data_IF_305032168327
#
_entry.id   IF_305032168327
#
_cell.length_a   1.000
_cell.length_b   1.000
_cell.length_c   1.000
_cell.angle_alpha   90.00
_cell.angle_beta   90.00
_cell.angle_gamma   90.00
#
_symmetry.space_group_name_H-M   'P 1'
#
loop_
_entity.id
_entity.type
_entity.pdbx_description
1 polymer ?
#
# COMPACT_ATOMS: atom_id res chain seq x y z
N UNK A 1 -12.73 -7.99 -8.19
CA UNK A 1 -13.03 -9.68 -8.08
C UNK A 1 -14.27 -10.08 -8.84
N UNK A 2 -14.75 -11.82 -7.93
CA UNK A 2 -16.10 -12.48 -8.60
C UNK A 2 -17.00 -11.70 -7.77
N UNK A 3 -17.12 -11.12 -6.50
CA UNK A 3 -18.38 -10.36 -5.87
C UNK A 3 -18.54 -9.21 -6.01
N UNK A 4 -17.85 -8.64 -7.19
CA UNK A 4 -17.85 -7.13 -7.71
C UNK A 4 -19.80 -6.92 -8.18
N UNK A 5 -20.76 -6.20 -7.71
CA UNK A 5 -22.39 -6.28 -8.47
C UNK A 5 -21.92 -6.18 -10.13
N UNK A 6 -21.25 -6.12 -10.68
CA UNK A 6 -21.15 -5.98 -12.05
C UNK A 6 -21.37 -7.03 -12.50
N UNK A 7 -20.01 -8.10 -11.99
CA UNK A 7 -20.00 -9.12 -12.39
C UNK A 7 -20.90 -10.47 -12.12
N UNK A 8 -21.42 -10.03 -11.29
CA UNK A 8 -22.38 -10.92 -10.46
C UNK A 8 -23.88 -10.62 -11.29
N UNK A 9 -24.04 -9.44 -11.38
CA UNK A 9 -25.29 -8.35 -12.09
C UNK A 9 -25.77 -8.61 -13.73
N UNK A 10 -24.33 -8.76 -14.19
CA UNK A 10 -24.11 -8.48 -15.96
C UNK A 10 -22.82 -9.63 -16.52
N UNK A 11 -22.44 -10.11 -15.36
CA UNK A 11 -21.19 -10.73 -16.64
C UNK A 11 -21.86 -12.41 -16.27
N UNK A 12 -21.97 -13.08 -15.11
CA UNK A 12 -22.80 -14.49 -15.05
C UNK A 12 -24.07 -14.44 -15.04
N UNK A 13 -24.47 -13.16 -15.87
CA UNK A 13 -26.04 -13.25 -16.28
C UNK A 13 -26.36 -12.96 -18.12
N UNK A 14 -24.78 -12.48 -18.03
CA UNK A 14 -25.07 -12.06 -19.60
C UNK A 14 -25.50 -12.90 -20.93
N UNK A 15 -25.83 -14.38 -20.64
CA UNK A 15 -26.97 -15.32 -21.31
C UNK A 15 -28.08 -15.12 -20.85
N UNK A 16 -28.41 -14.80 -19.65
CA UNK A 16 -29.91 -14.44 -19.76
C UNK A 16 -30.56 -13.61 -20.02
N UNK A 17 -29.48 -12.71 -20.07
CA UNK A 17 -30.10 -10.62 -20.45
C UNK A 17 -29.60 -10.51 -21.87
N UNK A 18 -29.50 -11.48 -22.39
CA UNK A 18 -29.28 -11.28 -24.18
C UNK A 18 -27.98 -10.42 -24.46
N UNK A 19 -26.91 -10.16 -23.39
CA UNK A 19 -25.65 -9.80 -23.75
C UNK A 19 -24.93 -10.02 -23.94
N UNK A 20 -23.86 -9.47 -25.14
CA UNK A 20 -22.94 -9.83 -25.56
C UNK A 20 -21.88 -9.80 -24.58
N UNK A 21 -20.97 -10.70 -24.08
CA UNK A 21 -19.92 -10.93 -23.21
C UNK A 21 -18.40 -11.12 -24.34
N UNK A 22 -17.51 -10.22 -24.22
CA UNK A 22 -16.53 -10.21 -25.01
C UNK A 22 -15.16 -10.32 -23.97
N UNK A 23 -14.61 -11.51 -23.59
CA UNK A 23 -13.49 -11.65 -22.57
C UNK A 23 -11.91 -10.93 -24.26
N UNK A 24 -11.22 -10.13 -24.08
CA UNK A 24 -10.29 -10.48 -24.65
C UNK A 24 -8.71 -10.08 -23.45
N UNK A 25 -7.89 -10.86 -23.92
CA UNK A 25 -6.86 -10.59 -23.34
C UNK A 25 -5.05 -9.83 -23.95
N UNK A 26 -4.10 -9.77 -23.68
CA UNK A 26 -2.81 -9.38 -24.24
C UNK A 26 -2.57 -10.74 -25.38
N UNK A 27 -2.71 -11.76 -25.31
CA UNK A 27 -2.88 -12.64 -26.36
C UNK A 27 -3.45 -12.45 -27.68
N UNK A 28 -4.60 -12.13 -27.22
CA UNK A 28 -5.42 -11.29 -28.24
C UNK A 28 -4.91 -10.20 -29.71
N UNK A 29 -3.91 -9.30 -28.66
CA UNK A 29 -3.51 -8.22 -29.07
C UNK A 29 -2.16 -8.67 -30.18
N UNK A 30 -2.62 -8.46 -31.64
CA UNK A 30 -1.64 -8.62 -32.39
C UNK A 30 -1.12 -7.34 -32.90
N UNK A 31 -1.39 -6.56 -32.32
CA UNK A 31 -0.37 -5.18 -32.68
C UNK A 31 1.16 -5.65 -31.34
N UNK A 32 1.23 -6.36 -30.36
CA UNK A 32 1.89 -6.39 -29.78
C UNK A 32 2.83 -7.76 -30.14
N UNK A 33 4.24 -7.29 -29.64
CA UNK A 33 5.10 -8.42 -30.06
C UNK A 33 5.27 -9.58 -29.22
N UNK A 34 5.82 -10.36 -29.13
CA UNK A 34 5.90 -11.88 -28.41
C UNK A 34 6.94 -11.35 -26.92
N UNK A 35 8.16 -10.49 -27.43
CA UNK A 35 9.02 -10.03 -26.09
C UNK A 35 8.42 -9.39 -25.58
N UNK A 36 7.24 -8.48 -25.71
CA UNK A 36 6.51 -7.23 -25.20
C UNK A 36 5.85 -8.17 -24.41
N UNK A 37 4.80 -9.18 -24.63
CA UNK A 37 3.72 -9.89 -23.84
C UNK A 37 4.74 -10.81 -23.07
N UNK A 38 5.71 -11.75 -23.43
CA UNK A 38 6.71 -12.27 -22.43
C UNK A 38 7.37 -11.48 -21.25
N UNK A 39 7.46 -10.45 -21.03
CA UNK A 39 7.73 -8.78 -20.72
C UNK A 39 6.90 -9.25 -19.32
N UNK A 40 5.41 -8.29 -19.89
CA UNK A 40 4.23 -8.50 -19.42
C UNK A 40 4.41 -9.67 -18.51
N UNK A 41 4.23 -10.36 -18.85
CA UNK A 41 3.44 -11.77 -18.38
C UNK A 41 4.71 -12.18 -17.13
N UNK A 42 6.25 -11.80 -17.51
CA UNK A 42 7.05 -12.11 -16.01
C UNK A 42 6.97 -10.77 -15.06
N UNK A 43 6.25 -9.93 -15.53
CA UNK A 43 6.29 -9.20 -14.49
C UNK A 43 5.04 -9.36 -13.02
N UNK A 44 3.92 -10.38 -13.60
CA UNK A 44 3.08 -10.55 -12.95
C UNK A 44 2.84 -12.12 -12.60
N UNK A 45 2.52 -12.63 -10.85
CA UNK A 45 2.69 -13.89 -10.88
C UNK A 45 1.34 -13.69 -9.63
N UNK A 46 0.68 -15.23 -9.70
CA UNK A 46 0.09 -15.58 -8.75
C UNK A 46 -1.84 -15.22 -9.14
N UNK A 47 -2.38 -13.86 -8.52
CA UNK A 47 -3.62 -13.67 -8.45
C UNK A 47 -3.47 -12.48 -9.55
N UNK A 48 -2.43 -11.53 -9.41
CA UNK A 48 -2.29 -10.48 -10.37
C UNK A 48 -2.20 -11.14 -11.67
N UNK A 49 -1.35 -11.92 -12.05
CA UNK A 49 -1.59 -12.78 -12.96
C UNK A 49 -2.43 -12.83 -13.79
N UNK A 50 -3.53 -13.39 -12.78
CA UNK A 50 -4.86 -13.61 -13.31
C UNK A 50 -5.22 -12.87 -13.66
N UNK A 51 -5.50 -11.75 -13.08
CA UNK A 51 -6.09 -10.65 -12.90
C UNK A 51 -5.58 -9.62 -14.06
N UNK A 52 -4.35 -9.43 -14.49
CA UNK A 52 -3.85 -8.42 -15.35
C UNK A 52 -3.55 -8.99 -16.60
N UNK A 53 -2.96 -10.50 -16.76
CA UNK A 53 -2.56 -11.01 -17.60
C UNK A 53 -3.90 -11.25 -18.57
N UNK A 54 -4.69 -12.86 -17.31
CA UNK A 54 -5.65 -13.27 -18.14
C UNK A 54 -7.06 -12.61 -17.88
N UNK A 55 -6.87 -11.27 -17.52
CA UNK A 55 -8.36 -10.94 -17.55
C UNK A 55 -9.45 -11.66 -16.54
N UNK A 56 -9.09 -12.37 -15.79
CA UNK A 56 -10.10 -13.60 -15.00
C UNK A 56 -10.50 -12.15 -13.60
N UNK A 57 -11.87 -12.84 -13.27
CA UNK A 57 -12.78 -12.58 -12.12
C UNK A 57 -12.24 -13.44 -11.19
N UNK A 58 -11.45 -13.27 -10.40
CA UNK A 58 -10.69 -13.76 -9.21
C UNK A 58 -11.01 -12.90 -8.21
N UNK A 59 -11.00 -13.91 -6.66
CA UNK A 59 -10.57 -13.10 -5.56
C UNK A 59 -8.76 -12.67 -5.32
N UNK A 60 -9.39 -12.09 -4.90
CA UNK A 60 -7.85 -11.49 -4.57
C UNK A 60 -7.67 -11.98 -3.36
N UNK A 61 -7.67 -13.23 -2.99
CA UNK A 61 -7.22 -13.93 -1.98
C UNK A 61 -5.83 -14.17 -1.58
N UNK A 62 -4.88 -13.52 -2.25
CA UNK A 62 -3.79 -13.56 -2.05
C UNK A 62 -3.02 -12.25 -1.09
N UNK A 63 -1.96 -12.89 -0.44
CA UNK A 63 -1.53 -12.06 0.42
C UNK A 63 -0.35 -11.19 -0.54
N UNK A 64 -0.07 -9.84 -0.45
CA UNK A 64 0.68 -9.49 -1.14
C UNK A 64 2.32 -9.92 -0.94
N UNK A 65 1.98 -10.14 0.37
CA UNK A 65 3.82 -10.67 0.61
C UNK A 65 3.56 -12.17 1.22
N UNK A 66 3.19 -13.28 0.57
CA UNK A 66 2.92 -14.58 1.25
C UNK A 66 4.04 -15.33 2.02
N UNK A 67 5.34 -14.47 1.64
CA UNK A 67 6.17 -15.06 2.50
C UNK A 67 6.06 -14.43 3.86
N UNK A 68 5.54 -13.17 4.32
CA UNK A 68 5.58 -12.54 5.28
C UNK A 68 4.99 -13.62 6.27
N UNK A 69 3.41 -13.79 5.52
CA UNK A 69 2.58 -14.83 6.47
C UNK A 69 3.32 -16.14 6.92
N UNK A 70 4.03 -16.28 6.12
CA UNK A 70 4.70 -17.95 6.24
C UNK A 70 5.65 -17.68 7.46
N UNK A 71 6.37 -16.48 7.80
CA UNK A 71 7.15 -16.86 8.56
C UNK A 71 7.71 -15.33 9.27
N UNK A 72 6.10 -14.63 9.99
CA UNK A 72 6.67 -13.29 10.46
C UNK A 72 7.43 -12.79 11.00
N UNK A 73 8.37 -13.46 12.03
CA UNK A 73 8.85 -13.14 12.72
C UNK A 73 10.50 -12.86 12.33
N UNK A 74 10.42 -13.55 10.86
CA UNK A 74 11.66 -12.74 10.65
C UNK A 74 11.71 -11.50 10.08
N UNK A 75 10.39 -10.79 9.93
CA UNK A 75 10.56 -9.46 9.17
C UNK A 75 9.94 -8.39 10.97
N UNK A 76 9.99 -8.81 12.25
CA UNK A 76 9.86 -8.23 13.32
C UNK A 76 10.90 -7.91 13.89
N UNK A 77 11.33 -6.62 14.59
CA UNK A 77 12.38 -5.98 15.54
C UNK A 77 11.50 -6.35 16.62
N UNK A 78 12.28 -6.85 17.76
CA UNK A 78 12.06 -7.05 19.03
C UNK A 78 13.22 -6.09 19.80
N UNK A 79 12.30 -5.37 21.04
CA UNK A 79 13.36 -4.70 21.92
C UNK A 79 13.07 -3.27 21.58
N UNK A 80 13.82 -2.70 22.59
CA UNK A 80 13.57 -1.07 22.87
C UNK A 80 14.40 -0.38 21.41
N UNK A 81 13.53 0.67 20.84
CA UNK A 81 13.69 1.51 19.68
C UNK A 81 14.48 2.60 20.07
N UNK A 82 14.37 3.25 21.47
CA UNK A 82 14.78 4.52 22.18
C UNK A 82 16.26 4.43 22.12
N UNK A 83 16.83 5.78 21.57
CA UNK A 83 18.05 5.62 20.69
C UNK A 83 18.75 5.09 19.49
N UNK A 84 17.87 4.55 18.56
CA UNK A 84 18.06 4.20 17.16
C UNK A 84 18.68 5.10 16.67
N UNK A 85 19.90 5.25 16.11
CA UNK A 85 20.86 6.29 15.26
C UNK A 85 20.02 6.17 13.70
N UNK A 86 19.39 7.00 13.05
CA UNK A 86 18.85 7.03 11.49
C UNK A 86 18.38 8.22 11.61
N UNK A 87 17.95 8.43 10.29
CA UNK A 87 17.13 9.48 9.75
C UNK A 87 15.70 8.62 9.80
N UNK A 88 14.60 9.60 9.83
CA UNK A 88 13.41 9.57 10.70
C UNK A 88 12.44 10.45 9.40
N UNK A 89 11.50 9.02 8.85
CA UNK A 89 10.46 9.58 7.79
C UNK A 89 8.93 9.63 8.31
N UNK A 90 8.21 9.82 7.96
CA UNK A 90 6.84 9.05 8.19
C UNK A 90 5.96 8.79 6.89
N UNK A 91 5.34 7.58 6.93
CA UNK A 91 4.71 7.13 5.68
C UNK A 91 3.42 7.34 6.12
N UNK A 92 2.34 8.01 5.21
CA UNK A 92 0.81 8.23 5.90
C UNK A 92 0.25 7.31 4.33
N UNK A 93 -0.48 6.16 4.66
CA UNK A 93 -1.59 5.91 3.87
C UNK A 93 -3.22 6.51 4.68
N UNK A 94 -3.34 7.50 3.63
CA UNK A 94 -4.47 8.67 4.40
C UNK A 94 -6.17 8.14 3.95
N UNK A 95 -6.79 7.51 4.86
CA UNK A 95 -8.46 7.35 4.16
C UNK A 95 -8.81 7.68 5.45
N UNK A 96 -10.28 8.38 5.19
CA UNK A 96 -11.09 9.07 5.41
C UNK A 96 -12.29 8.08 6.06
N UNK A 97 -13.00 7.13 4.61
CA UNK A 97 -13.83 6.05 5.37
C UNK A 97 -13.21 5.08 5.39
N UNK A 98 -11.71 4.58 4.79
CA UNK A 98 -11.19 3.81 5.27
C UNK A 98 -9.97 4.27 6.10
N UNK A 99 -9.68 2.82 6.76
CA UNK A 99 -8.90 3.42 7.85
C UNK A 99 -7.16 4.20 7.12
N UNK A 100 -7.22 5.01 8.32
CA UNK A 100 -5.64 6.20 8.12
C UNK A 100 -4.90 5.14 9.16
N UNK A 101 -3.23 5.04 8.42
CA UNK A 101 -2.00 4.40 8.94
C UNK A 101 -1.13 4.97 9.08
N UNK A 102 -0.12 5.83 9.68
CA UNK A 102 0.89 6.16 9.62
C UNK A 102 1.59 5.42 10.36
N UNK A 103 3.26 5.44 9.45
CA UNK A 103 4.67 4.66 10.21
C UNK A 103 5.45 5.74 10.47
N UNK A 104 6.13 5.89 11.27
CA UNK A 104 6.90 6.27 12.02
C UNK A 104 8.36 5.47 11.16
N UNK A 105 9.25 5.78 10.70
CA UNK A 105 10.46 4.83 10.30
C UNK A 105 11.43 5.26 10.80
N UNK A 106 12.24 4.28 10.82
CA UNK A 106 14.68 4.95 11.04
C UNK A 106 14.49 4.29 10.25
N UNK A 107 15.48 5.42 9.17
CA UNK A 107 16.05 4.63 7.79
C UNK A 107 17.42 4.34 8.27
N UNK A 108 18.35 3.74 8.40
CA UNK A 108 19.81 3.64 8.48
C UNK A 108 20.36 2.88 7.06
N UNK A 109 21.83 3.16 7.03
CA UNK A 109 22.60 2.92 5.58
C UNK A 109 22.11 1.29 4.92
N UNK A 110 21.59 0.62 5.20
CA UNK A 110 21.29 -0.66 4.83
C UNK A 110 19.95 -1.32 5.43
N UNK A 111 19.07 -1.01 5.77
CA UNK A 111 17.57 -0.95 6.41
C UNK A 111 16.71 0.17 6.60
N UNK A 112 15.64 -0.36 6.81
CA UNK A 112 14.10 0.94 7.45
C UNK A 112 13.90 0.06 8.64
N UNK A 113 13.26 0.45 9.65
CA UNK A 113 12.44 -0.20 10.60
C UNK A 113 11.53 0.86 10.73
N UNK A 114 10.16 0.36 10.90
CA UNK A 114 8.53 0.97 11.34
C UNK A 114 9.00 1.04 12.65
N UNK A 115 9.11 2.08 13.23
CA UNK A 115 8.99 1.94 14.90
C UNK A 115 8.20 2.19 15.96
N UNK A 116 7.25 2.83 14.75
CA UNK A 116 6.04 3.15 15.92
C UNK A 116 5.13 3.37 14.88
N UNK A 117 3.87 3.37 15.00
CA UNK A 117 2.43 3.18 13.67
C UNK A 117 1.42 4.36 14.82
N UNK A 118 0.89 4.90 14.25
CA UNK A 118 -1.26 5.38 14.88
C UNK A 118 -1.72 4.93 13.47
N UNK A 119 -2.86 3.94 13.88
CA UNK A 119 -3.89 3.32 13.23
C UNK A 119 -5.11 3.85 13.62
N UNK A 120 -5.79 4.14 12.53
CA UNK A 120 -7.14 4.87 13.04
C UNK A 120 -8.13 4.41 11.59
N UNK A 121 -9.15 3.11 12.56
CA UNK A 121 -10.58 3.10 12.07
C UNK A 121 -11.44 3.63 12.16
N UNK A 122 -12.01 4.81 11.00
CA UNK A 122 -13.17 5.54 11.20
C UNK A 122 -14.81 5.02 11.61
N UNK A 123 -14.36 3.53 10.53
CA UNK A 123 -15.44 2.58 10.60
C UNK A 123 -15.80 1.73 11.60
N UNK A 124 -14.96 1.27 12.73
CA UNK A 124 -14.58 0.68 13.61
C UNK A 124 -15.27 1.76 14.68
N UNK A 125 -14.60 3.05 14.76
CA UNK A 125 -15.15 4.20 15.74
C UNK A 125 -15.86 5.00 15.56
N UNK A 126 -16.58 4.52 14.45
CA UNK A 126 -18.23 5.45 14.12
C UNK A 126 -18.01 6.97 14.02
N UNK A 127 -16.81 7.65 13.50
CA UNK A 127 -16.34 8.68 13.61
C UNK A 127 -15.24 9.31 12.38
N UNK A 128 -15.42 9.96 11.84
CA UNK A 128 -14.51 10.68 10.91
C UNK A 128 -13.71 11.61 11.38
N UNK A 129 -12.58 11.61 10.99
CA UNK A 129 -11.55 12.12 11.82
C UNK A 129 -11.41 13.12 10.55
N UNK A 130 -11.13 14.58 10.89
CA UNK A 130 -10.74 15.81 10.29
C UNK A 130 -9.50 16.09 9.69
N UNK A 131 -8.92 16.74 8.88
CA UNK A 131 -7.22 16.86 8.47
C UNK A 131 -6.64 17.34 9.97
N UNK A 132 -7.24 17.71 10.42
CA UNK A 132 -6.63 18.46 12.16
C UNK A 132 -6.51 17.68 13.09
N UNK A 133 -7.20 16.94 13.73
CA UNK A 133 -7.09 15.54 14.16
C UNK A 133 -6.06 14.54 13.39
N UNK A 134 -6.36 14.56 12.38
CA UNK A 134 -5.18 13.88 12.22
C UNK A 134 -3.61 14.02 12.34
N UNK A 135 -3.60 15.41 11.53
CA UNK A 135 -2.34 16.19 12.09
C UNK A 135 -1.91 16.43 13.57
N UNK A 136 -2.90 16.65 14.02
CA UNK A 136 -2.58 16.25 16.17
C UNK A 136 -2.00 14.81 16.01
N UNK A 137 -2.83 13.90 15.10
CA UNK A 137 -2.26 11.94 15.94
C UNK A 137 -0.50 12.12 15.25
N UNK A 138 -0.23 12.89 13.82
CA UNK A 138 0.80 12.91 13.45
C UNK A 138 2.14 13.48 14.34
N UNK A 139 1.84 14.61 15.04
CA UNK A 139 2.28 15.68 15.83
C UNK A 139 2.68 14.51 17.14
N UNK A 140 1.32 13.63 17.53
CA UNK A 140 1.63 12.50 18.35
C UNK A 140 2.96 11.52 18.19
N UNK A 141 2.35 11.04 17.22
CA UNK A 141 3.37 10.13 16.61
C UNK A 141 5.20 10.07 16.42
N UNK A 142 5.13 11.34 15.82
CA UNK A 142 6.33 11.80 15.80
C UNK A 142 7.20 12.62 17.16
N UNK A 143 6.47 13.10 18.36
CA UNK A 143 6.76 13.41 19.34
C UNK A 143 8.56 12.55 19.79
N UNK A 144 9.04 13.48 19.91
CA UNK A 144 10.81 13.53 20.26
C UNK A 144 11.76 13.04 19.04
N UNK A 145 10.82 12.92 17.80
CA UNK A 145 11.85 12.53 16.70
C UNK A 145 11.89 13.46 15.85
N UNK A 146 13.11 14.08 15.21
CA UNK A 146 13.78 15.37 14.87
C UNK A 146 12.99 14.35 12.76
N UNK A 147 11.82 14.73 12.28
CA UNK A 147 11.66 13.73 10.78
C UNK A 147 11.68 14.82 9.74
N UNK A 148 13.01 13.99 9.48
CA UNK A 148 13.67 14.69 7.65
C UNK A 148 11.97 15.29 6.92
N UNK A 149 11.26 14.08 6.48
CA UNK A 149 9.97 14.01 5.75
C UNK A 149 9.53 13.49 5.94
N UNK A 150 7.96 13.81 5.76
CA UNK A 150 6.53 13.45 5.69
C UNK A 150 6.16 12.76 4.08
N UNK A 151 5.80 11.56 3.84
CA UNK A 151 5.20 11.42 2.74
C UNK A 151 3.95 10.73 2.89
N UNK A 152 3.17 11.31 1.85
CA UNK A 152 1.86 10.98 1.95
C UNK A 152 1.04 10.67 0.49
N UNK A 153 0.39 9.83 0.52
CA UNK A 153 -0.75 9.81 -0.63
C UNK A 153 -1.16 11.08 -1.46
N UNK A 154 -0.82 10.83 -2.52
CA UNK A 154 -1.30 11.96 -3.69
C UNK A 154 -2.74 12.17 -3.78
N UNK A 155 -3.59 11.12 -3.24
CA UNK A 155 -5.15 11.40 -2.98
C UNK A 155 -5.27 12.26 -2.22
N UNK A 156 -4.76 12.13 -1.42
CA UNK A 156 -5.09 13.16 0.26
C UNK A 156 -4.40 14.79 -0.03
N UNK A 157 -4.72 15.35 -0.86
CA UNK A 157 -4.63 16.59 -1.48
C UNK A 157 -4.97 17.83 -0.08
N UNK A 158 -6.38 17.32 0.78
CA UNK A 158 -6.56 18.46 1.53
C UNK A 158 -5.39 18.47 3.01
N UNK A 159 -5.22 16.70 3.04
CA UNK A 159 -4.51 16.59 4.43
C UNK A 159 -3.02 17.06 3.85
N UNK A 160 -2.27 16.91 2.74
CA UNK A 160 -0.68 17.65 2.40
C UNK A 160 -0.84 19.18 2.54
N UNK A 161 -2.08 19.77 2.06
CA UNK A 161 -2.19 21.27 2.23
C UNK A 161 -2.51 21.52 3.93
N UNK A 162 -3.17 20.76 4.79
CA UNK A 162 -2.74 20.83 6.07
C UNK A 162 -1.46 20.68 6.59
N UNK A 163 -0.36 19.51 6.46
CA UNK A 163 0.53 19.57 6.53
C UNK A 163 1.45 21.00 6.56
N UNK A 164 1.42 21.14 4.95
CA UNK A 164 2.30 22.69 4.52
C UNK A 164 1.44 24.00 5.35
N UNK A 165 0.43 23.74 5.68
CA UNK A 165 0.47 24.69 6.14
C UNK A 165 0.67 25.65 8.01
N UNK A 166 1.10 23.87 8.64
CA UNK A 166 1.60 23.98 9.89
C UNK A 166 3.03 24.30 9.42
N UNK A 167 3.62 24.26 8.80
CA UNK A 167 5.17 24.51 8.35
C UNK A 167 5.76 23.68 9.13
N UNK A 168 5.28 22.63 10.00
CA UNK A 168 6.56 21.84 10.92
C UNK A 168 7.38 20.75 10.07
N UNK A 169 6.60 20.52 8.97
CA UNK A 169 7.29 19.17 8.28
C UNK A 169 7.40 19.29 7.44
N UNK A 170 8.45 19.22 6.10
CA UNK A 170 9.02 18.50 4.86
C UNK A 170 7.40 17.65 4.68
N UNK A 171 6.82 18.00 3.15
CA UNK A 171 6.04 16.93 3.10
C UNK A 171 6.17 16.70 1.26
N UNK A 172 6.09 15.50 0.78
CA UNK A 172 5.80 15.46 -0.31
C UNK A 172 4.45 14.21 -0.48
N UNK A 173 4.01 14.46 -1.57
CA UNK A 173 3.33 13.05 -2.42
C UNK A 173 3.87 11.98 -2.59
N UNK A 174 3.47 10.83 -2.55
CA UNK A 174 4.08 9.59 -2.46
C UNK A 174 4.06 9.27 -4.37
N UNK A 175 4.93 8.50 -4.87
CA UNK A 175 5.03 8.37 -6.15
C UNK A 175 3.70 6.66 -5.70
N UNK A 176 2.86 6.72 -7.22
CA UNK A 176 1.91 5.94 -6.85
C UNK A 176 1.77 5.04 -8.00
N UNK A 177 3.26 4.50 -8.52
CA UNK A 177 3.21 3.08 -9.04
C UNK A 177 2.75 2.04 -8.01
N UNK A 178 1.77 1.32 -7.75
CA UNK A 178 1.61 0.57 -7.24
C UNK A 178 2.04 -0.98 -7.46
N UNK A 179 2.23 -1.56 -8.38
CA UNK A 179 3.40 -2.64 -8.41
C UNK A 179 4.59 -2.54 -8.60
N UNK A 180 5.08 -1.09 -8.58
CA UNK A 180 6.54 -1.00 -8.77
C UNK A 180 6.92 -0.76 -7.01
N UNK A 181 6.19 -0.05 -6.54
CA UNK A 181 5.80 -0.43 -4.94
C UNK A 181 5.56 -1.73 -4.46
N UNK A 182 5.29 -2.53 -4.51
CA UNK A 182 4.72 -3.74 -4.08
C UNK A 182 5.91 -4.52 -4.62
N UNK A 183 6.90 -4.21 -5.51
CA UNK A 183 7.60 -5.22 -6.13
C UNK A 183 9.00 -4.58 -5.09
N UNK A 184 9.35 -3.72 -5.32
CA UNK A 184 10.69 -2.98 -4.16
C UNK A 184 10.60 -3.11 -2.77
N UNK A 185 9.07 -3.47 -2.21
CA UNK A 185 8.74 -3.73 -0.52
C UNK A 185 9.53 -4.85 -0.28
N UNK A 186 8.64 -5.76 -1.72
CA UNK A 186 8.74 -7.47 -1.75
C UNK A 186 10.30 -7.46 -1.68
N UNK A 187 11.31 -7.08 -2.34
CA UNK A 187 12.45 -6.92 -2.32
C UNK A 187 13.17 -6.61 -1.27
N UNK A 188 12.97 -6.21 -0.65
CA UNK A 188 13.45 -5.21 0.70
C UNK A 188 13.56 -5.98 1.36
N UNK A 189 12.06 -6.20 1.74
CA UNK A 189 11.83 -7.11 2.73
C UNK A 189 12.70 -8.84 2.92
N UNK A 190 12.63 -9.02 1.88
CA UNK A 190 12.89 -10.93 1.64
C UNK A 190 15.00 -10.23 1.85
N UNK A 191 15.19 -9.23 1.50
CA UNK A 191 16.50 -8.98 2.08
C UNK A 191 16.95 -8.41 3.20
N UNK A 192 15.71 -8.79 3.99
CA UNK A 192 15.64 -7.54 5.30
C UNK A 192 16.28 -6.49 5.76
N UNK A 193 15.92 -6.13 4.49
CA UNK A 193 16.17 -4.36 4.50
C UNK A 193 14.99 -3.42 5.08
N UNK A 194 14.10 -4.57 5.19
CA UNK A 194 12.67 -4.07 5.77
C UNK A 194 11.76 -4.77 6.92
N UNK A 195 12.02 -3.91 7.76
CA UNK A 195 11.41 -4.44 9.68
C UNK A 195 10.57 -4.05 10.05
N UNK A 196 9.61 -3.86 10.84
CA UNK A 196 8.07 -3.71 11.78
C UNK A 196 8.63 -3.74 13.46
N UNK A 197 8.66 -3.27 13.96
CA UNK A 197 9.02 -3.27 15.29
C UNK A 197 7.33 -4.16 15.64
N UNK A 198 7.97 -4.84 16.82
CA UNK A 198 6.61 -5.79 17.41
C UNK A 198 5.47 -4.63 18.40
N UNK A 199 5.52 -3.53 18.32
CA UNK A 199 4.47 -2.20 19.13
C UNK A 199 4.01 -2.02 17.96
N UNK A 200 4.05 -2.41 16.68
CA UNK A 200 3.36 -1.36 15.33
C UNK A 200 2.55 -2.29 14.97
#
# INVERSE_FOLDING_TARGET
GPEHWFYKSWILQARAKNLLYLHFTMDDNLSLSEPIKARYRAQYTGVFYERYIRGRWVVAEGLVYPFVAANPDAYLLCGPTAGMDGRFFVSIDYGTHNPCSMGLWCVQANRAVRIKESYYNSREVQHQRTDEEHYTALEELTRGYYVQEVVVDPSAASFLETIRRHGRYMVRAAANDVLDGIRVTASLLQAGRVQIHESC
#
